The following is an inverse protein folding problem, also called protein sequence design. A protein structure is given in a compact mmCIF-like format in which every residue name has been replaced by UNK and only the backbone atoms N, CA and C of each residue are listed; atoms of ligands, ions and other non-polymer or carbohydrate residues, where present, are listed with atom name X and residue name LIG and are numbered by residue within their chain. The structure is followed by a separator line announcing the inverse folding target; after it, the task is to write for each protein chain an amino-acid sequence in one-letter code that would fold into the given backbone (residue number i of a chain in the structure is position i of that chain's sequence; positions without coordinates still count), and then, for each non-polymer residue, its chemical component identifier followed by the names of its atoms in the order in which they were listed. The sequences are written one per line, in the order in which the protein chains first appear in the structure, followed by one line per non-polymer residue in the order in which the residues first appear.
data_IF_905031723361
#
_entry.id   IF_905031723361
#
_cell.length_a   1.000
_cell.length_b   1.000
_cell.length_c   1.000
_cell.angle_alpha   90.00
_cell.angle_beta   90.00
_cell.angle_gamma   90.00
#
_symmetry.space_group_name_H-M   'P 1'
#
loop_
_entity.id
_entity.type
_entity.pdbx_description
1 polymer ?
#
# COMPACT_ATOMS: atom_id res chain seq x y z
N UNK A 1 41.19 73.05 11.08
CA UNK A 1 39.65 72.72 10.24
C UNK A 1 39.34 70.95 9.97
N UNK A 2 38.55 70.46 10.23
CA UNK A 2 38.00 69.36 9.68
C UNK A 2 38.33 68.24 10.17
N UNK A 3 38.00 67.14 10.75
CA UNK A 3 37.70 65.53 10.89
C UNK A 3 37.63 64.95 9.52
N UNK A 4 38.70 64.49 9.33
CA UNK A 4 37.50 63.13 8.16
C UNK A 4 38.05 61.98 8.65
N UNK A 5 37.58 61.47 9.43
CA UNK A 5 37.54 60.10 9.65
C UNK A 5 36.74 59.13 8.78
N UNK A 6 37.07 57.74 8.55
CA UNK A 6 35.89 56.79 7.88
C UNK A 6 35.61 56.88 6.25
N UNK A 7 36.45 55.51 5.99
CA UNK A 7 36.30 54.26 5.11
C UNK A 7 35.39 54.24 3.94
N UNK A 8 36.28 54.41 2.78
CA UNK A 8 35.54 54.02 1.30
C UNK A 8 34.87 52.61 1.42
N UNK A 9 33.72 52.53 1.71
CA UNK A 9 32.83 51.66 1.17
C UNK A 9 32.61 51.24 0.03
N UNK A 10 33.13 50.79 -0.04
CA UNK A 10 33.25 49.45 -1.88
C UNK A 10 33.27 48.24 -1.64
N UNK A 11 31.17 48.09 -1.58
CA UNK A 11 30.98 46.56 -2.10
C UNK A 11 29.49 47.15 -2.68
N UNK A 12 29.37 47.13 -3.79
CA UNK A 12 28.36 47.67 -4.94
C UNK A 12 27.65 46.07 -5.17
N UNK A 13 26.90 45.22 -5.12
CA UNK A 13 26.09 44.80 -5.68
C UNK A 13 25.95 43.57 -5.81
N UNK A 14 26.33 42.45 -4.78
CA UNK A 14 25.87 40.80 -5.08
C UNK A 14 24.56 40.76 -5.77
N UNK A 15 24.80 41.17 -7.41
CA UNK A 15 23.49 40.64 -7.66
C UNK A 15 23.51 39.41 -8.05
N UNK A 16 21.76 39.26 -7.48
CA UNK A 16 21.04 38.03 -6.42
C UNK A 16 21.40 36.66 -7.41
N UNK A 17 22.03 35.90 -7.04
CA UNK A 17 22.04 34.79 -6.80
C UNK A 17 20.58 34.35 -6.62
N UNK A 18 19.74 34.46 -6.72
CA UNK A 18 18.47 33.73 -6.04
C UNK A 18 18.78 31.88 -5.79
N UNK A 19 18.87 31.79 -4.95
CA UNK A 19 19.44 30.62 -4.42
C UNK A 19 18.06 29.57 -5.22
N UNK A 20 17.89 29.34 -5.87
CA UNK A 20 17.26 28.24 -6.63
C UNK A 20 17.49 26.91 -5.86
N UNK A 21 17.08 26.59 -4.54
CA UNK A 21 17.28 25.64 -3.96
C UNK A 21 16.00 25.18 -5.38
N UNK A 22 16.21 23.40 -5.82
CA UNK A 22 14.89 23.43 -6.62
C UNK A 22 14.48 23.06 -5.00
N UNK A 23 13.31 23.68 -4.97
CA UNK A 23 12.32 22.76 -4.25
C UNK A 23 11.74 21.34 -4.19
N UNK A 24 12.45 20.40 -3.54
CA UNK A 24 13.00 19.14 -3.64
C UNK A 24 11.46 18.45 -3.66
N UNK A 25 10.90 18.27 -4.81
CA UNK A 25 8.67 18.43 -4.72
C UNK A 25 9.10 16.93 -4.40
N UNK A 26 8.92 16.70 -2.77
CA UNK A 26 9.03 15.36 -1.84
C UNK A 26 7.52 14.84 -2.15
N UNK A 27 7.42 13.87 -2.79
CA UNK A 27 6.14 13.10 -2.77
C UNK A 27 6.07 12.65 -1.33
N UNK A 28 4.47 12.98 -0.65
CA UNK A 28 3.99 13.05 0.42
C UNK A 28 2.14 12.51 0.40
N UNK A 29 2.53 11.81 1.37
CA UNK A 29 0.98 11.62 1.75
C UNK A 29 -0.03 13.13 2.52
N UNK A 30 -0.51 13.47 2.29
CA UNK A 30 -1.37 14.26 2.66
C UNK A 30 -3.18 14.03 2.92
N UNK A 31 -3.83 14.44 3.59
CA UNK A 31 -5.33 14.26 4.00
C UNK A 31 -6.17 15.24 4.27
N UNK A 32 -7.31 15.64 4.13
CA UNK A 32 -8.07 16.36 4.88
C UNK A 32 -9.37 16.21 4.66
N UNK A 33 -10.89 16.97 4.71
CA UNK A 33 -11.99 16.11 5.36
C UNK A 33 -12.47 15.24 3.97
N UNK A 34 -11.85 15.40 2.63
CA UNK A 34 -12.50 14.59 1.71
C UNK A 34 -11.72 13.18 1.69
N UNK A 35 -10.51 13.10 1.97
CA UNK A 35 -9.70 12.10 1.87
C UNK A 35 -8.65 12.50 1.96
N UNK A 36 -7.77 11.16 1.54
CA UNK A 36 -5.96 11.14 1.73
C UNK A 36 -6.12 11.29 0.14
N UNK A 37 -4.78 12.12 -0.42
CA UNK A 37 -4.09 12.13 -1.74
C UNK A 37 -2.67 11.73 -1.24
N UNK A 38 -1.76 11.46 -2.21
CA UNK A 38 -0.09 11.48 -2.51
C UNK A 38 0.26 12.54 -3.52
N UNK A 39 1.06 13.29 -2.78
CA UNK A 39 1.77 14.43 -4.45
C UNK A 39 2.62 13.56 -4.59
N UNK A 40 3.12 14.32 -5.95
CA UNK A 40 4.34 14.22 -6.85
C UNK A 40 4.51 15.18 -7.15
N UNK A 41 5.73 15.94 -6.58
CA UNK A 41 6.40 17.10 -6.86
C UNK A 41 5.39 18.25 -6.54
N UNK A 42 4.91 18.84 -7.65
CA UNK A 42 4.10 20.18 -8.20
C UNK A 42 2.30 19.29 -8.13
N UNK A 43 1.82 18.35 -8.39
CA UNK A 43 1.10 17.60 -8.64
C UNK A 43 0.60 16.31 -7.97
N UNK A 44 -0.55 15.77 -8.35
CA UNK A 44 -0.99 14.45 -7.51
C UNK A 44 -1.54 13.51 -8.27
N UNK A 45 -1.32 12.25 -7.38
CA UNK A 45 -1.64 10.64 -8.05
C UNK A 45 -3.10 10.49 -8.61
N UNK A 46 -2.89 9.90 -10.00
CA UNK A 46 -4.46 10.09 -10.55
C UNK A 46 -4.41 8.83 -10.80
N UNK A 47 -5.34 7.65 -10.44
CA UNK A 47 -4.85 6.27 -10.84
C UNK A 47 -4.44 5.56 -10.35
N UNK A 48 -4.15 4.46 -10.59
CA UNK A 48 -2.52 3.02 -10.13
C UNK A 48 -1.53 3.90 -10.08
N UNK A 49 -1.10 4.19 -8.53
CA UNK A 49 0.17 4.36 -8.07
C UNK A 49 0.72 3.49 -7.26
N UNK A 50 2.04 3.02 -6.93
CA UNK A 50 2.61 1.86 -6.03
C UNK A 50 4.02 3.10 -5.43
N UNK A 51 3.36 2.90 -4.20
CA UNK A 51 4.15 3.70 -2.98
C UNK A 51 4.35 2.51 -1.41
N UNK A 52 5.93 2.74 -1.74
CA UNK A 52 6.32 1.81 -1.06
C UNK A 52 6.45 0.29 -1.23
N UNK A 53 6.38 0.17 -2.14
CA UNK A 53 6.16 -1.57 -2.93
C UNK A 53 4.51 -1.79 -2.82
N UNK A 54 3.59 -0.75 -2.72
CA UNK A 54 2.12 -1.27 -2.93
C UNK A 54 1.42 -0.15 -3.24
N UNK A 55 0.22 -1.14 -4.09
CA UNK A 55 0.03 -0.43 -5.06
C UNK A 55 -1.45 0.35 -4.19
N UNK A 56 -2.06 1.60 -4.61
CA UNK A 56 -3.33 2.35 -4.18
C UNK A 56 -3.99 2.56 -5.53
N UNK A 57 -5.10 3.32 -5.42
CA UNK A 57 -5.91 4.28 -6.24
C UNK A 57 -6.08 5.16 -6.34
N UNK A 58 -6.11 6.25 -7.05
CA UNK A 58 -6.75 7.92 -6.61
C UNK A 58 -7.72 8.02 -7.65
N UNK A 59 -8.72 8.50 -7.35
CA UNK A 59 -9.45 9.25 -7.80
C UNK A 59 -9.01 10.30 -9.23
N UNK A 60 -10.02 10.42 -10.54
CA UNK A 60 -9.39 11.88 -11.07
C UNK A 60 -9.61 12.99 -9.97
N UNK A 61 -10.03 13.19 -9.06
CA UNK A 61 -9.75 14.63 -8.10
C UNK A 61 -8.62 14.22 -7.35
N UNK A 62 -7.77 13.10 -7.11
CA UNK A 62 -6.52 12.88 -6.57
C UNK A 62 -7.07 12.20 -5.26
N UNK A 63 -8.05 11.75 -5.30
CA UNK A 63 -8.12 11.30 -4.08
C UNK A 63 -8.55 9.69 -3.56
N UNK A 64 -7.60 9.56 -2.82
CA UNK A 64 -7.34 7.69 -2.73
C UNK A 64 -8.24 7.38 -2.37
N UNK A 65 -9.00 5.86 -3.16
CA UNK A 65 -9.93 4.88 -2.77
C UNK A 65 -9.74 3.75 -2.22
N UNK A 66 -10.63 3.34 -1.65
CA UNK A 66 -11.11 1.96 -0.67
C UNK A 66 -12.35 1.44 -1.58
N UNK A 67 -12.41 0.18 -1.34
CA UNK A 67 -13.30 -1.14 -1.81
C UNK A 67 -12.90 -1.01 -2.81
N UNK A 68 -14.10 -1.43 -3.68
CA UNK A 68 -14.05 -2.59 -5.06
C UNK A 68 -13.95 -1.49 -6.28
N UNK A 69 -12.71 -1.50 -7.15
CA UNK A 69 -12.24 -0.36 -8.34
C UNK A 69 -12.74 -1.43 -9.93
N UNK A 70 -13.79 -0.84 -10.33
CA UNK A 70 -13.83 -1.25 -11.69
C UNK A 70 -12.80 -0.03 -12.49
N UNK A 71 -11.65 -0.90 -12.86
CA UNK A 71 -11.12 -0.41 -13.97
C UNK A 71 -10.67 -0.98 -15.49
N UNK A 72 -11.82 0.08 -16.22
CA UNK A 72 -11.33 -1.07 -17.93
C UNK A 72 -11.92 -2.37 -17.74
N UNK A 73 -13.23 -2.52 -16.55
CA UNK A 73 -13.80 -3.86 -17.37
C UNK A 73 -13.12 -5.00 -16.35
N UNK A 74 -11.79 -4.52 -15.55
CA UNK A 74 -10.95 -5.29 -14.40
C UNK A 74 -11.30 -5.57 -13.63
N UNK A 75 -12.13 -5.83 -12.11
CA UNK A 75 -12.08 -5.39 -11.00
C UNK A 75 -11.05 -5.92 -10.03
N UNK A 76 -11.00 -5.04 -8.99
CA UNK A 76 -9.92 -4.76 -7.87
C UNK A 76 -10.80 -4.35 -6.98
N UNK A 77 -9.49 -4.64 -5.89
CA UNK A 77 -10.41 -4.12 -4.37
C UNK A 77 -8.89 -3.39 -3.67
N UNK A 78 -9.72 -2.44 -3.04
CA UNK A 78 -8.36 -1.13 -2.12
C UNK A 78 -9.32 -1.61 -0.55
N UNK A 79 -7.99 -2.35 0.02
CA UNK A 79 -8.44 -2.11 1.68
C UNK A 79 -8.88 -0.66 2.44
N UNK A 80 -8.93 -0.61 3.50
CA UNK A 80 -9.60 0.37 4.60
C UNK A 80 -8.43 1.87 4.32
N UNK A 81 -7.20 0.94 4.11
CA UNK A 81 -5.83 1.51 4.41
C UNK A 81 -5.38 2.22 3.22
N UNK A 82 -5.99 1.95 2.22
CA UNK A 82 -6.08 2.28 0.52
C UNK A 82 -5.23 0.92 0.07
N UNK A 83 -4.75 0.16 0.15
CA UNK A 83 -3.55 -1.08 -0.42
C UNK A 83 -4.47 -1.85 -1.18
N UNK A 84 -4.03 -2.23 -2.46
CA UNK A 84 -4.96 -3.15 -3.29
C UNK A 84 -5.06 -4.47 -2.62
N UNK A 85 -5.73 -5.48 -2.96
CA UNK A 85 -5.55 -6.83 -1.94
C UNK A 85 -5.57 -7.17 -3.91
N UNK A 86 -4.10 -8.70 -3.34
CA UNK A 86 -3.55 -9.21 -4.29
C UNK A 86 -3.20 -10.80 -3.95
N UNK A 87 -3.48 -11.84 -4.89
CA UNK A 87 -3.51 -13.44 -4.43
C UNK A 87 -4.81 -13.20 -3.05
N UNK A 88 -5.70 -13.47 -3.12
CA UNK A 88 -6.69 -13.35 -1.77
C UNK A 88 -7.68 -13.29 -2.06
N UNK A 89 -8.69 -13.80 -1.12
CA UNK A 89 -10.07 -13.80 -1.05
C UNK A 89 -10.75 -12.50 -0.54
N UNK A 90 -11.69 -11.61 -1.08
CA UNK A 90 -12.01 -10.71 -0.68
C UNK A 90 -13.64 -10.99 -1.06
N UNK A 91 -14.36 -11.94 0.29
CA UNK A 91 -15.93 -12.56 0.31
C UNK A 91 -15.47 -13.28 -0.20
N UNK A 92 -16.48 -13.89 -1.58
CA UNK A 92 -16.21 -15.00 -2.35
C UNK A 92 -15.20 -14.97 -3.52
N UNK A 93 -14.85 -13.59 -3.65
CA UNK A 93 -13.88 -13.30 -4.75
C UNK A 93 -12.27 -13.23 -4.69
N UNK A 94 -11.89 -14.09 -5.64
CA UNK A 94 -10.35 -14.23 -5.52
C UNK A 94 -9.44 -13.43 -6.68
N UNK A 95 -8.84 -12.30 -5.58
CA UNK A 95 -8.06 -11.04 -6.62
C UNK A 95 -6.70 -12.44 -6.40
N UNK A 96 -6.67 -12.34 -8.01
CA UNK A 96 -5.07 -13.04 -8.62
C UNK A 96 -3.72 -12.11 -8.25
N UNK A 97 -2.75 -12.32 -8.66
CA UNK A 97 -1.16 -12.13 -8.24
C UNK A 97 -1.09 -10.61 -8.69
N UNK A 98 -1.99 -9.88 -9.60
CA UNK A 98 -2.09 -8.59 -9.62
C UNK A 98 -3.15 -7.93 -9.27
N UNK A 99 -4.02 -8.25 -8.56
CA UNK A 99 -5.00 -7.66 -8.21
C UNK A 99 -5.89 -7.76 -8.62
N UNK A 100 -6.06 -9.03 -9.97
CA UNK A 100 -7.49 -8.66 -10.66
C UNK A 100 -8.45 -9.43 -10.44
N UNK A 101 -9.84 -9.20 -10.07
CA UNK A 101 -10.59 -10.22 -9.44
C UNK A 101 -10.52 -11.61 -11.22
N UNK A 102 -10.79 -12.61 -10.60
CA UNK A 102 -10.66 -13.44 -11.23
C UNK A 102 -12.03 -14.51 -11.21
N UNK A 103 -12.94 -15.04 -12.25
CA UNK A 103 -13.59 -15.88 -11.71
C UNK A 103 -13.53 -17.49 -11.97
N UNK A 104 -11.94 -17.43 -12.72
CA UNK A 104 -11.49 -19.06 -12.65
C UNK A 104 -11.17 -18.80 -10.97
N UNK A 105 -11.45 -19.48 -10.29
CA UNK A 105 -11.15 -20.02 -9.18
C UNK A 105 -10.20 -21.35 -9.91
N UNK A 106 -8.72 -21.23 -9.98
CA UNK A 106 -8.30 -22.43 -10.41
C UNK A 106 -8.75 -23.68 -9.62
N UNK A 107 -9.67 -23.93 -10.50
CA UNK A 107 -9.87 -25.70 -10.40
C UNK A 107 -8.02 -25.84 -10.03
N UNK A 108 -7.53 -26.13 -8.91
CA UNK A 108 -7.06 -27.04 -8.16
C UNK A 108 -8.28 -28.44 -8.01
N UNK A 109 -8.23 -28.84 -9.33
CA UNK A 109 -8.82 -30.48 -9.30
C UNK A 109 -7.62 -30.85 -7.98
N UNK A 110 -8.88 -31.78 -7.33
CA UNK A 110 -8.60 -33.22 -7.21
C UNK A 110 -7.81 -33.21 -5.79
N UNK A 111 -8.69 -33.26 -4.34
CA UNK A 111 -8.03 -33.64 -3.01
C UNK A 111 -7.02 -33.47 -2.88
N UNK A 112 -6.56 -32.31 -2.53
CA UNK A 112 -5.06 -32.20 -1.86
C UNK A 112 -4.97 -32.42 -0.27
N UNK A 113 -4.30 -33.84 -0.98
CA UNK A 113 -3.64 -34.12 0.75
C UNK A 113 -2.57 -33.06 1.40
N UNK A 114 -2.95 -32.45 2.41
CA UNK A 114 -2.60 -31.23 3.04
C UNK A 114 -0.87 -31.98 3.49
N UNK A 115 -0.36 -31.58 2.79
CA UNK A 115 0.83 -32.21 3.15
C UNK A 115 1.48 -31.13 4.16
N UNK A 116 2.23 -31.69 4.85
CA UNK A 116 3.28 -30.87 6.31
C UNK A 116 3.65 -29.78 5.87
N UNK A 117 4.23 -29.14 4.54
CA UNK A 117 4.55 -28.36 3.84
C UNK A 117 3.77 -27.38 3.21
N UNK A 118 2.45 -27.31 3.51
CA UNK A 118 1.63 -26.15 3.29
C UNK A 118 1.75 -24.75 4.13
N UNK A 119 1.73 -23.75 3.36
CA UNK A 119 2.17 -22.53 4.00
C UNK A 119 0.33 -22.57 4.54
N UNK A 120 0.71 -21.92 5.95
CA UNK A 120 -0.46 -21.21 7.05
C UNK A 120 -0.10 -19.83 7.15
N UNK A 121 -1.26 -19.06 7.20
CA UNK A 121 -0.78 -17.59 7.97
C UNK A 121 -1.68 -17.69 9.03
N UNK A 122 -0.87 -16.99 10.41
CA UNK A 122 -1.35 -17.09 11.59
C UNK A 122 -1.93 -15.60 12.00
N UNK A 123 -3.26 -15.43 12.84
CA UNK A 123 -3.46 -14.21 13.08
C UNK A 123 -2.53 -13.33 13.53
N UNK A 124 -3.12 -12.18 13.58
CA UNK A 124 -2.14 -11.10 14.27
C UNK A 124 -2.62 -11.60 15.84
N UNK A 125 -2.90 -12.12 16.18
CA UNK A 125 -2.72 -12.34 17.78
C UNK A 125 -2.01 -13.52 17.67
N UNK A 126 -1.67 -14.00 16.66
CA UNK A 126 -1.15 -15.65 16.77
C UNK A 126 -1.82 -16.42 17.32
N UNK A 127 -2.68 -16.41 18.00
CA UNK A 127 -4.18 -17.32 19.00
C UNK A 127 -4.66 -18.57 17.48
N UNK A 128 -4.78 -18.00 16.00
CA UNK A 128 -5.11 -19.11 15.19
C UNK A 128 -4.48 -18.65 13.71
N UNK A 129 -4.31 -20.12 13.53
CA UNK A 129 -4.00 -20.19 12.04
C UNK A 129 -4.74 -20.09 10.47
N UNK A 130 -4.21 -20.11 9.73
CA UNK A 130 -5.87 -20.18 8.72
C UNK A 130 -4.79 -20.51 7.35
N UNK A 131 -5.69 -21.30 6.48
CA UNK A 131 -5.28 -21.84 4.59
C UNK A 131 -5.06 -20.28 4.18
N UNK A 132 -5.71 -19.43 4.10
CA UNK A 132 -5.33 -17.93 3.71
C UNK A 132 -5.34 -16.74 4.33
N UNK A 133 -4.46 -15.89 4.15
CA UNK A 133 -4.20 -14.73 4.85
C UNK A 133 -4.81 -14.14 5.43
N UNK A 134 -5.82 -14.01 4.96
CA UNK A 134 -7.51 -13.35 5.04
C UNK A 134 -8.67 -13.28 5.59
N UNK A 135 -8.53 -14.61 6.09
CA UNK A 135 -9.82 -15.48 6.93
C UNK A 135 -10.10 -14.00 7.93
N UNK A 136 -11.02 -13.45 7.70
CA UNK A 136 -11.60 -13.16 8.84
C UNK A 136 -11.43 -11.79 8.56
N UNK A 137 -11.37 -10.96 7.73
CA UNK A 137 -10.63 -9.38 7.70
C UNK A 137 -9.30 -9.22 7.93
N UNK A 138 -8.37 -10.18 8.20
CA UNK A 138 -6.90 -10.22 8.12
C UNK A 138 -6.36 -9.15 7.16
N UNK A 139 -4.86 -8.25 7.28
CA UNK A 139 -4.77 -8.02 6.22
C UNK A 139 -3.17 -9.27 6.22
N UNK A 140 -3.70 -9.73 4.71
CA UNK A 140 -2.40 -10.48 4.06
C UNK A 140 -0.81 -10.17 4.12
N UNK A 141 -1.01 -8.42 3.93
CA UNK A 141 0.39 -7.95 4.28
C UNK A 141 1.15 -8.03 5.78
N UNK A 142 0.45 -8.05 6.61
CA UNK A 142 1.04 -8.24 7.98
C UNK A 142 0.52 -9.74 8.72
N UNK A 143 0.08 -11.24 8.00
CA UNK A 143 0.24 -12.40 8.06
C UNK A 143 1.52 -12.93 8.47
N UNK A 144 1.57 -13.43 9.62
CA UNK A 144 3.12 -14.22 9.38
C UNK A 144 2.86 -15.63 9.29
N UNK A 145 3.42 -15.66 8.25
CA UNK A 145 3.53 -17.66 7.50
C UNK A 145 4.74 -18.06 8.30
N UNK A 146 4.06 -19.15 8.24
CA UNK A 146 4.37 -20.43 8.46
C UNK A 146 4.20 -21.77 8.01
N UNK A 147 4.76 -22.74 8.15
CA UNK A 147 4.08 -24.12 7.90
C UNK A 147 2.62 -24.56 8.41
N UNK A 148 1.99 -25.48 7.87
CA UNK A 148 0.90 -26.59 8.55
C UNK A 148 1.35 -27.06 9.70
N UNK A 149 2.43 -27.10 9.30
CA UNK A 149 3.02 -28.25 10.99
C UNK A 149 3.29 -27.36 11.58
N UNK A 150 4.08 -26.36 11.80
CA UNK A 150 4.65 -25.84 12.94
C UNK A 150 3.15 -24.97 13.51
N UNK A 151 2.46 -24.64 12.51
CA UNK A 151 1.00 -24.16 13.08
C UNK A 151 -0.02 -24.78 13.65
N UNK A 152 -0.24 -26.45 13.56
CA UNK A 152 -1.00 -27.10 14.26
C UNK A 152 -0.42 -27.56 15.29
N UNK A 153 0.63 -27.94 15.53
CA UNK A 153 1.91 -27.44 17.14
C UNK A 153 1.04 -26.60 18.29
N UNK A 154 1.39 -25.77 17.56
CA UNK A 154 1.53 -24.16 18.10
C UNK A 154 0.28 -23.48 18.43
N UNK A 155 -0.92 -23.70 17.38
CA UNK A 155 -2.30 -22.73 16.92
C UNK A 155 -3.03 -23.41 16.82
N UNK A 156 -4.28 -22.71 16.98
CA UNK A 156 -5.45 -23.27 16.96
C UNK A 156 -5.90 -22.70 15.29
N UNK A 157 -6.87 -24.13 14.77
CA UNK A 157 -7.36 -23.97 13.08
C UNK A 157 -8.57 -22.83 13.58
N UNK A 158 -8.59 -21.77 11.98
CA UNK A 158 -9.43 -20.72 12.04
C UNK A 158 -10.57 -22.00 11.12
N UNK A 159 -11.57 -22.89 11.38
CA UNK A 159 -12.77 -23.75 10.90
C UNK A 159 -12.89 -22.91 10.05
N UNK A 160 -13.17 -21.76 9.88
CA UNK A 160 -13.74 -20.73 8.40
C UNK A 160 -13.01 -20.56 7.17
N UNK A 161 -11.81 -20.84 6.99
CA UNK A 161 -10.73 -21.28 6.06
C UNK A 161 -10.46 -22.72 5.90
N UNK A 162 -10.79 -23.16 6.57
CA UNK A 162 -10.14 -24.80 6.32
C UNK A 162 -11.43 -25.72 6.84
#
# INVERSE_FOLDING_TARGET
MKNFKKLLSALLVFCGLAMLNPVQANAAWKQNNTGWWYTQGSSYSVGWEQIDGKWYYFDSNGYMKTGWINDNGNWYYCWSNGQMAQNCYVGNYYLNNNGVWTTNTGSSSTGDFVTDSQIAYLSATGDKYHKIPNCGKMNPNKAIKTTVNDAKVKHKICEKCW
#
